data_IF_684811214943
#
_entry.id   IF_684811214943
#
_cell.length_a   1.000
_cell.length_b   1.000
_cell.length_c   1.000
_cell.angle_alpha   90.00
_cell.angle_beta   90.00
_cell.angle_gamma   90.00
#
_symmetry.space_group_name_H-M   'P 1'
#
loop_
_entity.id
_entity.type
_entity.pdbx_description
1 polymer ?
#
# COMPACT_ATOMS: atom_id res chain seq x y z
N UNK A 1 -31.63 55.54 20.27
CA UNK A 1 -31.67 54.19 19.91
C UNK A 1 -30.57 53.98 21.16
N UNK A 2 -30.88 52.75 21.33
CA UNK A 2 -29.90 51.83 22.49
C UNK A 2 -28.41 51.67 21.50
N UNK A 3 -27.58 51.88 22.74
CA UNK A 3 -26.43 51.27 21.54
C UNK A 3 -26.35 49.50 21.29
N UNK A 4 -26.71 49.25 21.66
CA UNK A 4 -27.28 47.77 21.50
C UNK A 4 -27.75 47.35 20.18
N UNK A 5 -28.65 48.62 19.85
CA UNK A 5 -29.59 48.16 18.74
C UNK A 5 -29.14 49.17 17.51
N UNK A 6 -27.71 49.90 17.56
CA UNK A 6 -26.53 51.00 17.07
C UNK A 6 -26.00 49.47 16.42
N UNK A 7 -25.26 48.85 17.52
CA UNK A 7 -24.00 47.76 17.05
C UNK A 7 -24.91 46.64 16.18
N UNK A 8 -26.05 46.01 16.32
CA UNK A 8 -26.95 44.53 15.65
C UNK A 8 -26.84 45.54 14.15
N UNK A 9 -27.46 46.51 14.19
CA UNK A 9 -27.54 47.07 12.80
C UNK A 9 -26.16 47.54 12.05
N UNK A 10 -25.26 47.70 12.96
CA UNK A 10 -23.85 47.75 11.74
C UNK A 10 -23.21 46.81 11.43
N UNK A 11 -23.12 45.75 12.51
CA UNK A 11 -22.88 44.34 11.65
C UNK A 11 -24.05 43.97 10.91
N UNK A 12 -24.91 44.12 10.32
CA UNK A 12 -25.89 43.90 9.66
C UNK A 12 -25.70 44.24 8.15
N UNK A 13 -25.59 45.30 8.42
CA UNK A 13 -25.33 46.70 7.48
C UNK A 13 -23.75 46.04 7.03
N UNK A 14 -22.47 45.91 7.73
CA UNK A 14 -21.65 45.06 7.29
C UNK A 14 -21.33 43.97 6.85
N UNK A 15 -22.30 42.71 7.52
CA UNK A 15 -22.27 41.61 6.96
C UNK A 15 -23.06 41.65 5.61
N UNK A 16 -23.76 42.36 4.71
CA UNK A 16 -24.56 42.77 3.95
C UNK A 16 -23.66 43.09 2.79
N UNK A 17 -23.01 44.20 3.20
CA UNK A 17 -22.04 45.13 2.04
C UNK A 17 -20.09 43.91 1.91
N UNK A 18 -19.88 43.49 3.21
CA UNK A 18 -19.30 41.96 2.49
C UNK A 18 -19.63 41.07 1.82
N UNK A 19 -20.94 40.59 1.89
CA UNK A 19 -21.02 39.29 1.26
C UNK A 19 -21.82 40.08 -0.47
N UNK A 20 -21.99 41.28 -0.49
CA UNK A 20 -22.28 41.80 -1.38
C UNK A 20 -20.98 42.12 -2.71
N UNK A 21 -20.23 42.80 -1.81
CA UNK A 21 -19.07 42.71 -2.40
C UNK A 21 -18.27 41.41 -2.87
N UNK A 22 -18.33 39.99 -1.86
CA UNK A 22 -17.73 39.21 -2.40
C UNK A 22 -18.57 38.37 -3.56
N UNK A 23 -19.81 38.38 -3.86
CA UNK A 23 -20.80 37.94 -4.80
C UNK A 23 -20.40 38.91 -5.52
N UNK A 24 -20.12 40.11 -5.81
CA UNK A 24 -19.67 40.59 -7.21
C UNK A 24 -18.38 40.52 -7.44
N UNK A 25 -17.66 40.28 -6.63
CA UNK A 25 -16.43 39.96 -7.38
C UNK A 25 -15.78 38.29 -7.59
N UNK A 26 -17.00 37.54 -7.10
CA UNK A 26 -16.85 35.80 -6.90
C UNK A 26 -17.74 36.23 -8.95
N UNK A 27 -18.52 36.77 -9.13
CA UNK A 27 -19.39 36.95 -10.13
C UNK A 27 -18.71 37.73 -11.65
N UNK A 28 -17.81 38.26 -11.43
CA UNK A 28 -16.62 38.47 -12.27
C UNK A 28 -15.70 37.94 -12.49
N UNK A 29 -15.03 37.09 -11.30
CA UNK A 29 -13.41 36.12 -11.69
C UNK A 29 -14.10 34.60 -11.64
N UNK A 30 -15.24 34.54 -11.80
CA UNK A 30 -15.42 33.68 -12.20
C UNK A 30 -15.29 32.83 -13.35
N UNK A 31 -15.91 33.69 -14.11
CA UNK A 31 -15.82 33.21 -15.65
C UNK A 31 -14.20 33.28 -16.20
N UNK A 32 -13.83 34.48 -15.74
CA UNK A 32 -12.64 34.95 -16.43
C UNK A 32 -11.16 33.60 -15.74
N UNK A 33 -11.58 32.92 -14.54
CA UNK A 33 -11.16 31.80 -14.07
C UNK A 33 -11.11 30.57 -14.68
N UNK A 34 -12.59 30.54 -15.44
CA UNK A 34 -12.83 29.51 -16.10
C UNK A 34 -12.12 29.51 -17.45
N UNK A 35 -12.57 30.93 -17.89
CA UNK A 35 -11.83 30.73 -19.21
C UNK A 35 -10.34 30.57 -19.31
N UNK A 36 -9.65 31.24 -18.27
CA UNK A 36 -8.31 31.20 -17.97
C UNK A 36 -7.54 29.43 -17.95
N UNK A 37 -8.50 28.93 -16.89
CA UNK A 37 -8.52 27.62 -16.68
C UNK A 37 -8.35 26.45 -18.10
N UNK A 38 -9.40 26.71 -18.80
CA UNK A 38 -9.70 26.36 -20.33
C UNK A 38 -8.42 26.66 -21.10
N UNK A 39 -8.30 27.73 -20.97
CA UNK A 39 -6.67 28.14 -21.85
C UNK A 39 -5.45 27.23 -21.53
N UNK A 40 -5.60 27.47 -19.95
CA UNK A 40 -4.40 26.75 -20.00
C UNK A 40 -4.39 24.99 -19.79
N UNK A 41 -5.38 24.48 -20.00
CA UNK A 41 -5.77 23.09 -20.42
C UNK A 41 -5.51 22.73 -21.22
N UNK A 42 -5.83 24.10 -22.63
CA UNK A 42 -5.58 23.66 -24.14
C UNK A 42 -3.85 23.76 -23.92
N UNK A 43 -3.56 25.10 -23.86
CA UNK A 43 -2.05 25.07 -23.68
C UNK A 43 -1.26 23.67 -23.06
N UNK A 44 -1.80 22.93 -22.37
CA UNK A 44 -0.65 21.89 -21.70
C UNK A 44 -1.08 20.58 -22.80
N UNK A 45 -2.04 20.63 -23.99
CA UNK A 45 -1.69 19.57 -24.88
C UNK A 45 -0.72 19.47 -25.56
N UNK A 46 0.01 20.71 -25.95
CA UNK A 46 1.43 20.75 -26.71
C UNK A 46 2.32 20.40 -25.98
N UNK A 47 2.41 20.53 -24.62
CA UNK A 47 3.56 19.75 -23.69
C UNK A 47 3.51 18.83 -22.96
N UNK A 48 2.05 18.24 -22.87
CA UNK A 48 1.94 16.48 -22.57
C UNK A 48 2.10 15.91 -24.22
N UNK A 49 1.71 16.36 -25.50
CA UNK A 49 1.98 15.31 -26.21
C UNK A 49 2.96 16.61 -26.99
N UNK A 50 4.10 16.69 -26.85
CA UNK A 50 5.08 17.41 -28.03
C UNK A 50 5.00 17.04 -29.74
N UNK A 51 4.85 17.68 -30.29
CA UNK A 51 4.68 17.62 -32.28
C UNK A 51 3.08 17.08 -32.40
N UNK A 52 2.27 17.42 -30.96
CA UNK A 52 0.74 16.94 -31.94
C UNK A 52 0.30 18.52 -32.67
N UNK A 53 -0.52 17.63 -33.69
CA UNK A 53 -0.85 18.55 -35.14
C UNK A 53 -2.70 18.78 -34.81
N UNK A 54 -3.68 19.12 -33.46
CA UNK A 54 -4.66 19.57 -33.28
C UNK A 54 -5.12 17.88 -32.81
N UNK A 55 -6.07 17.98 -32.25
CA UNK A 55 -6.71 17.60 -31.57
C UNK A 55 -8.64 17.16 -31.78
N UNK A 56 -8.87 16.07 -31.50
CA UNK A 56 -10.45 15.98 -31.84
C UNK A 56 -10.54 15.35 -30.29
N UNK A 57 -12.22 15.68 -30.11
CA UNK A 57 -12.33 15.16 -28.74
C UNK A 57 -13.37 13.89 -28.82
N UNK A 58 -12.80 12.93 -27.73
CA UNK A 58 -13.44 11.62 -27.66
C UNK A 58 -14.54 11.56 -26.37
N UNK A 59 -15.63 11.28 -26.86
CA UNK A 59 -16.70 11.01 -25.95
C UNK A 59 -16.26 9.94 -24.74
N UNK A 60 -15.93 9.59 -23.52
CA UNK A 60 -15.77 8.82 -22.32
C UNK A 60 -17.10 8.16 -22.82
N UNK A 61 -16.40 6.64 -21.97
CA UNK A 61 -17.33 5.76 -22.17
C UNK A 61 -18.51 5.93 -20.96
N UNK A 62 -19.55 5.74 -20.70
CA UNK A 62 -20.77 5.97 -20.01
C UNK A 62 -20.46 5.86 -18.25
N UNK A 63 -19.50 4.65 -17.89
CA UNK A 63 -18.84 3.97 -16.88
C UNK A 63 -17.13 4.58 -16.72
N UNK A 64 -17.37 5.20 -17.26
CA UNK A 64 -15.66 6.36 -17.21
C UNK A 64 -15.43 6.79 -15.80
N UNK A 65 -14.36 6.62 -14.83
CA UNK A 65 -13.94 6.90 -13.84
C UNK A 65 -14.29 8.23 -13.29
N UNK A 66 -14.95 8.52 -12.29
CA UNK A 66 -15.08 10.27 -11.90
C UNK A 66 -13.75 10.93 -12.37
N UNK A 67 -12.71 10.63 -12.13
CA UNK A 67 -11.25 11.58 -12.53
C UNK A 67 -11.39 11.86 -13.60
N UNK A 68 -11.65 11.34 -14.70
CA UNK A 68 -11.29 11.27 -16.03
C UNK A 68 -12.46 12.44 -16.65
N UNK A 69 -12.49 13.98 -16.96
CA UNK A 69 -12.42 14.51 -17.48
C UNK A 69 -13.02 14.96 -19.04
N UNK A 70 -11.96 14.48 -19.80
CA UNK A 70 -12.08 14.32 -20.90
C UNK A 70 -10.68 13.42 -21.40
N UNK A 71 -11.17 13.39 -23.02
CA UNK A 71 -10.13 12.26 -24.21
C UNK A 71 -9.93 13.71 -25.30
N UNK A 72 -8.95 13.25 -25.31
CA UNK A 72 -8.83 14.11 -26.96
C UNK A 72 -7.67 13.10 -27.60
N UNK A 73 -7.91 13.19 -28.91
CA UNK A 73 -7.14 12.14 -29.60
C UNK A 73 -6.27 12.89 -30.48
N UNK A 74 -5.06 12.78 -31.20
CA UNK A 74 -4.37 13.74 -31.82
C UNK A 74 -4.59 13.25 -33.81
N UNK A 75 -4.72 14.10 -33.86
CA UNK A 75 -5.38 14.18 -35.86
C UNK A 75 -4.49 13.10 -36.71
N UNK A 76 -2.87 13.22 -36.25
CA UNK A 76 -2.17 12.59 -37.14
C UNK A 76 -1.02 11.46 -36.62
N UNK A 77 -2.08 10.88 -35.29
CA UNK A 77 -2.16 9.79 -35.04
C UNK A 77 -0.28 9.28 -34.20
N UNK A 78 -0.41 10.71 -33.12
CA UNK A 78 0.68 10.36 -32.15
C UNK A 78 0.09 10.26 -30.83
N UNK A 79 -1.18 10.24 -30.63
CA UNK A 79 -1.57 9.57 -29.56
C UNK A 79 -2.59 10.36 -29.61
N UNK A 80 -2.72 10.68 -27.78
CA UNK A 80 -4.30 10.84 -26.90
C UNK A 80 -3.40 12.26 -25.85
N UNK A 81 -4.40 12.58 -25.63
CA UNK A 81 -4.24 13.51 -24.41
C UNK A 81 -5.92 12.83 -23.37
N UNK A 82 -5.36 12.83 -22.37
CA UNK A 82 -6.53 12.84 -21.31
C UNK A 82 -6.53 13.80 -20.18
N UNK A 83 -7.16 14.29 -19.46
CA UNK A 83 -7.29 15.37 -18.82
C UNK A 83 -8.42 15.11 -17.37
N UNK A 84 -7.13 14.78 -16.45
CA UNK A 84 -8.21 14.34 -15.20
C UNK A 84 -8.27 15.31 -13.73
N UNK A 85 -8.91 14.91 -13.29
CA UNK A 85 -9.10 15.99 -11.78
C UNK A 85 -8.85 15.15 -10.97
N UNK A 86 -8.05 15.09 -9.71
CA UNK A 86 -8.20 13.71 -8.56
C UNK A 86 -8.05 15.05 -7.28
N UNK A 87 -8.63 14.39 -6.00
CA UNK A 87 -8.52 15.51 -4.72
C UNK A 87 -7.72 14.13 -3.69
N UNK A 88 -6.84 14.19 -2.95
CA UNK A 88 -6.73 13.87 -1.86
C UNK A 88 -7.56 13.82 -0.25
N UNK A 89 -7.04 13.01 0.70
CA UNK A 89 -8.14 13.79 1.23
C UNK A 89 -7.89 15.33 2.26
N UNK A 90 -6.46 15.70 1.89
CA UNK A 90 -6.20 16.76 2.39
C UNK A 90 -6.47 17.88 0.96
N UNK A 91 -6.92 17.79 0.23
CA UNK A 91 -7.05 18.83 -0.76
C UNK A 91 -8.45 19.62 -0.62
N UNK A 92 -8.28 20.99 -1.03
CA UNK A 92 -9.50 21.46 -0.55
C UNK A 92 -9.98 21.99 -2.00
N UNK A 93 -9.19 21.50 -3.20
CA UNK A 93 -9.88 21.84 -4.73
C UNK A 93 -9.00 20.37 -5.38
N UNK A 94 -9.35 20.31 -6.63
CA UNK A 94 -8.83 18.87 -7.01
C UNK A 94 -7.29 19.38 -7.88
N UNK A 95 -6.24 18.84 -7.80
CA UNK A 95 -5.48 18.43 -8.36
C UNK A 95 -5.93 18.02 -9.80
N UNK A 96 -4.93 19.27 -10.95
CA UNK A 96 -5.51 19.10 -12.36
C UNK A 96 -4.57 18.38 -12.84
N UNK A 97 -4.76 17.49 -13.88
CA UNK A 97 -3.61 16.84 -14.98
C UNK A 97 -3.95 15.98 -15.87
N UNK A 98 -2.90 16.69 -17.09
CA UNK A 98 -3.17 16.25 -18.35
C UNK A 98 -2.26 15.10 -18.61
N UNK A 99 -2.30 13.98 -19.17
CA UNK A 99 -1.77 12.92 -19.39
C UNK A 99 -1.52 12.71 -21.00
N UNK A 100 -0.30 12.43 -21.80
CA UNK A 100 -0.14 12.98 -23.21
C UNK A 100 0.48 11.20 -22.99
N UNK A 101 -0.51 10.15 -23.78
CA UNK A 101 -0.31 9.09 -24.28
C UNK A 101 -0.07 8.65 -25.64
N UNK A 102 1.25 7.97 -26.05
CA UNK A 102 1.18 7.48 -27.08
C UNK A 102 0.07 6.74 -27.82
N UNK A 103 0.26 6.50 -29.08
CA UNK A 103 -0.57 5.25 -29.73
C UNK A 103 -0.09 3.69 -29.45
N UNK A 104 1.53 3.65 -28.67
CA UNK A 104 2.68 2.53 -28.17
C UNK A 104 1.95 2.58 -26.54
N UNK A 105 0.90 2.89 -25.93
CA UNK A 105 0.46 3.19 -24.56
C UNK A 105 1.68 3.62 -24.01
N UNK A 106 2.31 4.58 -24.45
CA UNK A 106 3.76 4.93 -23.51
C UNK A 106 3.41 6.41 -23.38
N UNK A 107 3.08 6.54 -21.67
CA UNK A 107 3.09 8.11 -21.35
C UNK A 107 4.54 8.75 -21.93
N UNK A 108 3.94 10.02 -22.74
CA UNK A 108 4.94 10.77 -23.49
C UNK A 108 5.15 12.13 -22.44
N UNK A 109 4.34 12.71 -21.75
CA UNK A 109 4.40 13.57 -20.69
C UNK A 109 3.54 13.77 -19.70
N UNK A 110 3.59 14.19 -18.60
CA UNK A 110 2.22 14.80 -17.70
C UNK A 110 2.69 16.40 -17.03
N UNK A 111 1.98 16.78 -17.44
CA UNK A 111 1.29 18.09 -17.25
C UNK A 111 0.35 18.56 -15.91
N UNK A 112 0.99 18.90 -14.66
CA UNK A 112 -0.01 19.14 -13.73
C UNK A 112 -0.46 21.08 -13.98
N UNK A 113 -1.57 20.84 -14.09
CA UNK A 113 -2.61 22.18 -14.61
C UNK A 113 -3.34 22.68 -13.38
N UNK A 114 -2.85 22.31 -12.11
CA UNK A 114 -3.44 22.68 -11.12
C UNK A 114 -2.78 21.79 -9.67
N UNK A 115 -2.37 22.28 -8.75
CA UNK A 115 -1.66 21.65 -7.56
C UNK A 115 -1.98 22.49 -6.44
N UNK A 116 -2.99 21.83 -5.60
CA UNK A 116 -3.98 21.70 -4.20
C UNK A 116 -3.48 21.10 -3.07
N UNK A 117 -2.29 20.08 -3.09
CA UNK A 117 -1.85 19.46 -2.02
C UNK A 117 -1.33 20.62 -0.63
N UNK A 118 -1.41 20.04 0.50
CA UNK A 118 -0.83 21.12 1.60
C UNK A 118 0.79 20.70 1.29
N UNK A 119 1.12 19.66 0.80
CA UNK A 119 2.57 18.95 0.46
C UNK A 119 3.09 18.43 -0.44
N UNK A 120 4.35 19.33 -1.19
CA UNK A 120 4.88 18.60 -2.51
C UNK A 120 5.23 17.73 -1.81
N UNK A 121 4.77 16.69 -3.44
CA UNK A 121 5.25 15.15 -3.57
C UNK A 121 6.78 15.44 -4.11
N UNK A 122 7.31 16.37 -5.24
CA UNK A 122 8.62 17.13 -5.99
C UNK A 122 7.99 16.75 -7.45
N UNK A 123 9.09 17.38 -8.17
CA UNK A 123 9.21 17.33 -9.55
C UNK A 123 9.43 15.83 -10.35
N UNK A 124 10.01 15.08 -9.41
CA UNK A 124 10.94 13.90 -9.87
C UNK A 124 9.41 13.00 -9.84
N UNK A 125 8.25 13.20 -9.16
CA UNK A 125 7.37 12.26 -8.51
C UNK A 125 6.30 12.01 -10.25
N UNK A 126 6.24 13.33 -10.66
CA UNK A 126 5.40 12.92 -12.31
C UNK A 126 6.02 12.66 -13.19
N UNK A 127 7.28 13.00 -12.81
CA UNK A 127 8.43 12.94 -13.51
C UNK A 127 8.87 10.97 -14.19
N UNK A 128 8.34 10.58 -13.10
CA UNK A 128 8.82 9.17 -12.87
C UNK A 128 7.26 8.19 -13.50
N UNK A 129 6.77 8.96 -14.12
CA UNK A 129 5.75 8.04 -14.78
C UNK A 129 5.69 8.25 -16.43
N UNK A 130 7.17 9.24 -17.22
CA UNK A 130 7.21 9.29 -18.29
C UNK A 130 7.82 8.37 -19.03
N UNK A 131 7.68 7.72 -19.90
CA UNK A 131 8.27 6.63 -20.53
C UNK A 131 7.50 4.81 -20.03
N UNK A 132 6.53 5.43 -18.93
CA UNK A 132 5.90 4.09 -18.51
C UNK A 132 4.54 3.87 -19.66
N UNK A 133 4.30 2.76 -19.01
CA UNK A 133 3.01 2.44 -19.76
C UNK A 133 1.88 2.35 -19.49
N UNK A 134 0.47 1.60 -19.30
CA UNK A 134 -0.68 1.12 -17.96
C UNK A 134 -0.24 0.44 -17.07
N UNK A 135 0.82 -0.29 -17.05
CA UNK A 135 1.43 -1.51 -15.85
C UNK A 135 2.23 -0.56 -14.78
N UNK A 136 2.69 0.53 -15.30
CA UNK A 136 3.27 1.81 -14.12
C UNK A 136 4.47 0.94 -13.29
N UNK A 137 5.28 -0.03 -13.88
CA UNK A 137 6.16 -0.53 -13.32
C UNK A 137 7.66 0.15 -12.30
N UNK A 138 7.61 1.20 -13.18
CA UNK A 138 9.01 2.22 -12.40
C UNK A 138 8.74 2.80 -11.62
N UNK A 139 7.43 3.00 -10.82
CA UNK A 139 6.54 4.22 -10.38
C UNK A 139 6.21 4.06 -9.04
N UNK A 140 6.79 4.45 -7.82
CA UNK A 140 6.69 4.05 -6.66
C UNK A 140 5.90 5.17 -6.15
N UNK A 141 5.05 5.01 -4.79
CA UNK A 141 4.27 6.01 -4.26
C UNK A 141 5.21 6.81 -2.99
N UNK A 142 5.26 8.55 -2.79
CA UNK A 142 6.47 9.02 -2.32
C UNK A 142 6.04 9.10 -0.65
N UNK A 143 6.90 8.37 0.40
CA UNK A 143 6.86 9.03 1.56
C UNK A 143 6.39 9.95 2.05
N UNK A 144 5.28 9.61 3.09
CA UNK A 144 5.38 11.12 4.10
C UNK A 144 4.29 12.51 3.18
N UNK A 145 3.87 11.96 1.97
CA UNK A 145 2.48 12.37 0.97
C UNK A 145 1.84 10.77 0.23
N UNK A 146 1.84 10.22 0.77
CA UNK A 146 1.29 9.18 0.25
C UNK A 146 0.11 8.96 -0.18
N UNK A 147 -1.00 9.65 0.44
CA UNK A 147 -2.45 10.04 0.27
C UNK A 147 -2.59 10.99 -1.16
N UNK A 148 -1.25 11.89 -1.76
CA UNK A 148 -1.85 12.79 -2.61
C UNK A 148 -0.61 11.80 -3.66
N UNK A 149 0.17 11.02 -3.41
CA UNK A 149 0.79 10.47 -4.26
C UNK A 149 -0.09 8.94 -4.81
N UNK A 150 -0.77 8.68 -4.02
CA UNK A 150 -1.83 7.00 -4.57
C UNK A 150 -2.95 8.07 -5.13
N UNK A 151 -3.26 9.44 -4.63
CA UNK A 151 -4.58 9.91 -5.30
C UNK A 151 -4.08 10.24 -7.20
N UNK A 152 -2.74 10.93 -7.27
CA UNK A 152 -2.25 10.74 -8.70
C UNK A 152 -2.02 9.47 -9.43
N UNK A 153 -1.58 8.41 -8.96
CA UNK A 153 -1.00 7.07 -9.46
C UNK A 153 -2.55 6.74 -9.77
N UNK A 154 -3.46 6.96 -9.21
CA UNK A 154 -4.93 6.39 -9.26
C UNK A 154 -5.64 6.81 -10.61
N UNK A 155 -5.41 8.08 -10.56
CA UNK A 155 -5.80 8.99 -11.96
C UNK A 155 -5.29 9.12 -13.02
N UNK A 156 -4.02 8.50 -12.96
CA UNK A 156 -3.27 8.19 -14.12
C UNK A 156 -3.53 6.77 -14.51
N UNK A 157 -3.62 5.60 -13.49
CA UNK A 157 -4.48 4.64 -14.12
C UNK A 157 -5.66 4.92 -14.27
N UNK A 158 -6.51 5.47 -13.88
CA UNK A 158 -8.47 6.00 -14.52
C UNK A 158 -8.14 6.14 -16.27
N UNK A 159 -7.17 7.29 -16.40
CA UNK A 159 -7.04 7.69 -17.54
C UNK A 159 -6.85 6.41 -18.76
N UNK A 160 -6.01 5.38 -18.50
CA UNK A 160 -5.79 4.20 -18.93
C UNK A 160 -6.86 3.17 -18.86
N UNK A 161 -7.68 3.09 -17.93
CA UNK A 161 -9.03 2.41 -17.83
C UNK A 161 -9.84 3.16 -18.89
N UNK A 162 -10.67 4.76 -19.04
CA UNK A 162 -10.96 5.12 -19.84
C UNK A 162 -10.46 4.92 -21.16
N UNK A 163 -9.31 5.54 -21.24
CA UNK A 163 -9.06 4.88 -22.78
C UNK A 163 -9.22 4.13 -23.32
N UNK A 164 -8.55 3.05 -23.05
CA UNK A 164 -8.80 1.33 -23.22
C UNK A 164 -10.51 0.96 -23.83
N UNK A 165 -11.41 1.63 -22.99
CA UNK A 165 -12.60 1.65 -23.47
C UNK A 165 -12.85 2.48 -25.06
N UNK A 166 -12.43 3.38 -25.26
CA UNK A 166 -12.57 4.30 -26.33
C UNK A 166 -11.66 4.22 -27.26
N UNK A 167 -10.73 3.58 -27.16
CA UNK A 167 -9.08 3.73 -28.25
C UNK A 167 -8.59 2.77 -28.44
N UNK A 168 -8.00 2.54 -29.28
CA UNK A 168 -6.97 0.87 -29.42
C UNK A 168 -5.72 1.56 -29.33
N UNK A 169 -5.33 1.41 -27.75
CA UNK A 169 -3.84 1.46 -27.86
C UNK A 169 -3.31 0.56 -26.84
N UNK A 170 -2.16 0.31 -27.44
CA UNK A 170 -1.49 -1.07 -26.68
C UNK A 170 -1.54 -0.73 -24.84
N UNK A 171 -1.89 -1.77 -24.45
CA UNK A 171 -1.90 -2.09 -23.22
C UNK A 171 -0.15 -2.33 -22.82
N UNK A 172 -0.18 -1.81 -21.68
CA UNK A 172 0.91 -2.30 -21.22
C UNK A 172 0.86 -3.60 -20.59
N UNK A 173 1.72 -4.43 -20.58
CA UNK A 173 2.16 -6.34 -19.71
C UNK A 173 2.70 -6.10 -18.25
N UNK A 174 1.67 -6.04 -17.47
CA UNK A 174 2.83 -6.47 -16.11
C UNK A 174 3.11 -7.36 -15.58
N UNK A 175 4.34 -7.40 -15.73
CA UNK A 175 5.63 -8.23 -15.02
C UNK A 175 4.81 -9.55 -14.15
N UNK A 176 5.62 -10.25 -14.04
CA UNK A 176 5.12 -11.58 -12.83
C UNK A 176 5.50 -11.03 -11.66
N UNK A 177 6.49 -10.30 -11.48
CA UNK A 177 6.61 -9.43 -10.36
C UNK A 177 5.71 -8.44 -9.64
N UNK A 178 5.00 -7.87 -10.55
CA UNK A 178 3.81 -6.90 -10.86
C UNK A 178 2.77 -7.31 -9.81
N UNK A 179 2.40 -8.47 -10.85
CA UNK A 179 1.03 -9.61 -10.78
C UNK A 179 1.25 -9.78 -9.31
N UNK A 180 2.24 -11.15 -9.27
CA UNK A 180 2.84 -11.03 -7.69
C UNK A 180 2.07 -10.30 -6.39
N UNK A 181 3.16 -9.37 -6.68
CA UNK A 181 2.73 -8.17 -5.82
C UNK A 181 1.44 -7.65 -5.33
N UNK A 182 0.92 -7.50 -6.60
CA UNK A 182 -0.69 -7.21 -6.43
C UNK A 182 -1.84 -8.06 -5.63
N UNK A 183 -1.38 -9.49 -6.00
CA UNK A 183 -2.24 -10.71 -5.82
C UNK A 183 -2.02 -10.60 -4.49
N UNK A 184 -0.54 -11.12 -4.15
CA UNK A 184 -0.11 -10.93 -2.06
C UNK A 184 -0.61 -9.83 -1.83
N UNK A 185 -1.17 -8.66 -2.11
CA UNK A 185 -1.04 -7.49 -1.57
C UNK A 185 -2.67 -7.34 -1.51
N UNK A 186 -3.39 -7.79 -2.30
CA UNK A 186 -5.01 -8.06 -2.20
C UNK A 186 -5.53 -9.10 -1.20
N UNK A 187 -4.83 -10.39 -1.09
CA UNK A 187 -5.29 -11.62 -0.48
C UNK A 187 -4.84 -11.80 0.84
N UNK A 188 -3.48 -11.01 0.81
CA UNK A 188 -2.81 -11.08 2.43
C UNK A 188 -2.30 -9.84 2.32
N UNK A 189 -3.38 -9.03 3.41
CA UNK A 189 -2.75 -7.24 3.39
C UNK A 189 -2.00 -7.01 4.65
N UNK A 190 -1.64 -8.12 4.87
CA UNK A 190 -0.87 -7.99 6.26
C UNK A 190 0.55 -7.70 5.38
N UNK A 191 0.70 -7.96 4.17
CA UNK A 191 1.89 -7.92 3.65
C UNK A 191 2.14 -6.69 2.73
N UNK A 192 1.30 -6.14 3.21
CA UNK A 192 1.57 -4.63 2.37
C UNK A 192 2.04 -3.61 3.79
N UNK A 193 3.31 -2.68 2.92
CA UNK A 193 3.89 -2.12 3.87
C UNK A 193 2.72 -0.35 4.14
N UNK A 194 3.71 0.80 4.84
CA UNK A 194 2.61 1.87 5.56
C UNK A 194 2.36 2.65 3.94
N UNK A 195 2.76 2.29 3.16
CA UNK A 195 2.49 2.67 1.63
C UNK A 195 1.02 2.58 1.23
N UNK A 196 0.58 1.18 1.60
CA UNK A 196 -0.44 0.02 0.90
C UNK A 196 0.03 -0.49 0.26
N UNK A 197 1.74 -0.81 -0.46
CA UNK A 197 2.40 -1.51 -1.56
C UNK A 197 2.53 -2.82 -1.00
N UNK A 198 2.83 -4.19 -1.57
CA UNK A 198 3.46 -5.18 -1.65
C UNK A 198 4.98 -4.81 -2.25
N UNK A 199 5.68 -5.74 -1.56
CA UNK A 199 7.19 -5.77 -2.67
C UNK A 199 7.20 -7.28 -2.39
N UNK A 200 7.72 -7.12 -3.55
CA UNK A 200 8.12 -9.13 -3.73
C UNK A 200 9.84 -8.88 -3.81
N UNK A 201 10.51 -10.03 -3.83
CA UNK A 201 11.48 -10.62 -4.43
C UNK A 201 11.30 -12.17 -5.06
N UNK A 202 11.87 -12.47 -6.12
CA UNK A 202 12.06 -13.26 -6.59
C UNK A 202 12.81 -14.23 -6.79
N UNK A 203 12.65 -15.43 -6.47
CA UNK A 203 13.77 -16.76 -6.44
C UNK A 203 13.36 -18.72 -6.76
N UNK A 204 14.10 -18.70 -7.88
CA UNK A 204 14.03 -19.89 -8.86
C UNK A 204 11.93 -20.02 -8.81
N UNK A 205 11.40 -18.70 -9.32
CA UNK A 205 9.57 -18.90 -10.08
C UNK A 205 8.86 -18.81 -8.60
N UNK A 206 9.20 -18.49 -7.23
CA UNK A 206 8.58 -18.12 -6.32
C UNK A 206 8.75 -17.01 -6.03
N UNK A 207 7.72 -15.68 -6.34
CA UNK A 207 7.45 -14.56 -5.73
C UNK A 207 7.62 -14.80 -3.92
N UNK A 208 8.30 -13.77 -3.03
CA UNK A 208 7.99 -13.46 -1.62
C UNK A 208 7.78 -12.45 -1.17
N UNK A 209 6.94 -11.98 -0.10
CA UNK A 209 6.51 -10.66 0.24
C UNK A 209 7.87 -10.49 1.02
N UNK A 210 8.19 -8.90 1.06
CA UNK A 210 9.39 -8.19 1.79
C UNK A 210 9.20 -8.68 3.28
N UNK A 211 8.29 -9.17 3.84
CA UNK A 211 7.97 -9.62 5.68
C UNK A 211 7.91 -10.95 5.44
N UNK A 212 7.71 -11.74 4.21
CA UNK A 212 7.76 -13.15 3.90
C UNK A 212 6.43 -13.49 4.69
N UNK A 213 5.11 -13.24 4.37
CA UNK A 213 3.84 -13.27 4.63
C UNK A 213 3.34 -14.07 3.97
N UNK A 214 3.43 -13.47 2.49
CA UNK A 214 2.99 -14.19 0.81
C UNK A 214 4.14 -14.48 0.54
N UNK A 215 3.36 -15.14 -0.55
CA UNK A 215 3.71 -16.41 -1.22
C UNK A 215 3.36 -16.60 -2.82
N UNK A 216 3.79 -16.18 -4.14
CA UNK A 216 3.26 -16.52 -4.84
C UNK A 216 3.99 -17.38 -6.06
N UNK A 217 3.07 -18.14 -6.94
CA UNK A 217 3.75 -18.29 -8.19
C UNK A 217 3.40 -17.77 -9.39
N UNK A 218 3.79 -17.22 -10.52
CA UNK A 218 2.79 -16.47 -11.68
C UNK A 218 3.06 -17.65 -13.15
N UNK A 219 1.80 -17.86 -13.46
CA UNK A 219 1.79 -18.66 -14.60
C UNK A 219 0.47 -18.16 -15.32
N UNK A 220 0.81 -18.07 -17.00
CA UNK A 220 -0.38 -18.12 -17.46
C UNK A 220 -1.28 -16.59 -17.24
N UNK A 221 -0.22 -15.51 -16.88
CA UNK A 221 -1.42 -14.16 -16.29
C UNK A 221 -2.03 -14.62 -15.00
N UNK A 222 -1.65 -15.79 -14.11
CA UNK A 222 -2.86 -15.56 -13.00
C UNK A 222 -1.67 -15.96 -11.88
N UNK A 223 -1.64 -15.25 -10.84
CA UNK A 223 -0.72 -15.42 -9.78
C UNK A 223 -1.80 -16.34 -8.64
N UNK A 224 -0.53 -16.95 -8.33
CA UNK A 224 -1.48 -18.25 -7.11
C UNK A 224 -1.31 -18.00 -5.62
N UNK A 225 -1.56 -17.40 -4.84
CA UNK A 225 -1.04 -17.26 -3.59
C UNK A 225 -1.06 -18.06 -2.44
N UNK A 226 0.43 -18.22 -1.71
CA UNK A 226 -0.27 -19.26 -0.38
C UNK A 226 0.37 -17.91 0.93
N UNK A 227 -0.22 -18.42 2.21
CA UNK A 227 0.51 -17.82 3.20
C UNK A 227 2.00 -18.16 3.45
N UNK A 228 2.64 -17.81 4.40
CA UNK A 228 3.52 -18.36 4.88
C UNK A 228 4.19 -19.68 5.93
N UNK A 229 3.23 -20.41 5.66
CA UNK A 229 3.53 -21.56 5.83
C UNK A 229 3.19 -22.39 5.05
N UNK A 230 2.63 -21.98 3.72
CA UNK A 230 2.21 -22.83 1.96
C UNK A 230 1.08 -23.27 2.46
N UNK A 231 0.05 -23.12 2.82
CA UNK A 231 -1.50 -23.08 3.32
C UNK A 231 -1.80 -21.88 2.09
N UNK A 232 -2.64 -22.99 0.83
CA UNK A 232 -3.49 -21.99 -0.18
C UNK A 232 -4.56 -21.19 -0.12
N UNK A 233 -3.83 -19.43 -0.37
CA UNK A 233 -5.26 -18.40 0.04
C UNK A 233 -5.75 -18.25 -1.58
N UNK A 234 -5.57 -18.48 -2.20
CA UNK A 234 -6.53 -17.79 -3.79
C UNK A 234 -5.70 -17.28 -4.73
N UNK A 235 -6.21 -17.37 -6.08
CA UNK A 235 -5.26 -16.75 -7.12
C UNK A 235 -6.24 -15.91 -7.61
N UNK A 236 -5.17 -14.87 -8.69
CA UNK A 236 -5.84 -13.46 -9.20
C UNK A 236 -5.83 -13.70 -10.37
N UNK A 237 -6.54 -13.53 -11.50
CA UNK A 237 -6.56 -13.39 -13.12
C UNK A 237 -6.50 -12.28 -13.33
N UNK A 238 -4.84 -12.08 -14.25
CA UNK A 238 -4.94 -10.46 -14.66
C UNK A 238 -5.20 -11.10 -16.52
N UNK A 239 -5.97 -11.51 -16.68
CA UNK A 239 -6.05 -12.11 -18.41
C UNK A 239 -7.48 -12.56 -18.05
N UNK A 240 -8.77 -12.42 -18.87
CA UNK A 240 -10.18 -12.75 -18.72
C UNK A 240 -10.02 -14.18 -19.62
N UNK A 241 -9.40 -14.44 -20.17
CA UNK A 241 -8.79 -15.73 -20.71
C UNK A 241 -8.49 -16.59 -20.01
N UNK A 242 -7.46 -16.49 -18.90
CA UNK A 242 -6.59 -17.29 -17.89
C UNK A 242 -7.78 -18.00 -16.73
N UNK A 243 -7.42 -18.79 -16.45
CA UNK A 243 -7.53 -20.00 -15.07
C UNK A 243 -6.94 -20.73 -14.48
N UNK A 244 -7.77 -20.84 -13.28
CA UNK A 244 -6.17 -21.52 -12.29
C UNK A 244 -6.13 -23.00 -12.53
N UNK A 245 -4.90 -23.79 -12.74
CA UNK A 245 -4.02 -24.21 -13.01
C UNK A 245 -3.46 -25.30 -11.69
N UNK A 246 -4.23 -26.22 -11.49
CA UNK A 246 -4.29 -26.55 -10.12
C UNK A 246 -2.87 -27.77 -10.03
N UNK A 247 -2.21 -27.89 -11.16
CA UNK A 247 -1.07 -28.57 -10.90
C UNK A 247 -0.01 -27.31 -10.10
N UNK A 248 -0.30 -25.55 -10.61
CA UNK A 248 0.41 -24.60 -9.98
C UNK A 248 0.71 -24.21 -8.76
N UNK A 249 -1.14 -24.97 -8.11
CA UNK A 249 -1.59 -24.23 -7.00
C UNK A 249 -0.57 -25.73 -6.12
N UNK A 250 -0.38 -26.94 -6.73
CA UNK A 250 0.33 -28.03 -5.66
C UNK A 250 2.14 -27.12 -6.19
N UNK A 251 2.54 -26.94 -7.02
CA UNK A 251 3.58 -26.64 -7.15
C UNK A 251 4.25 -25.18 -5.81
N UNK A 252 2.68 -24.35 -5.81
CA UNK A 252 3.46 -22.86 -5.13
C UNK A 252 3.56 -23.45 -3.65
N UNK A 253 2.30 -24.51 -3.42
CA UNK A 253 2.02 -24.88 -2.06
C UNK A 253 3.50 -25.63 -1.37
N UNK A 254 3.88 -26.31 -2.15
CA UNK A 254 5.27 -27.04 -2.23
C UNK A 254 6.43 -26.20 -2.27
N UNK A 255 6.63 -25.18 -2.94
CA UNK A 255 7.86 -24.46 -2.84
C UNK A 255 7.47 -23.26 -1.71
N UNK A 256 6.57 -22.72 -1.16
CA UNK A 256 6.51 -22.06 -0.17
C UNK A 256 6.59 -22.43 1.39
N UNK A 257 6.32 -24.18 1.27
CA UNK A 257 6.36 -24.87 2.41
C UNK A 257 7.71 -25.78 2.60
N UNK A 258 8.61 -25.75 1.24
CA UNK A 258 10.39 -25.99 1.61
C UNK A 258 10.44 -24.38 2.23
N UNK A 259 10.28 -22.88 1.75
CA UNK A 259 10.83 -22.17 2.13
C UNK A 259 10.56 -21.84 3.54
N UNK A 260 9.12 -22.25 3.94
CA UNK A 260 8.91 -22.40 5.39
C UNK A 260 10.27 -22.96 6.31
N UNK A 261 10.43 -24.33 5.36
CA UNK A 261 11.73 -25.25 6.55
C UNK A 261 12.66 -24.84 6.59
N UNK A 262 12.88 -24.36 5.16
CA UNK A 262 14.56 -23.64 5.15
C UNK A 262 14.70 -22.34 6.38
N UNK A 263 13.54 -21.51 6.73
CA UNK A 263 13.39 -20.33 7.31
C UNK A 263 13.26 -20.83 8.66
N UNK A 264 12.91 -22.10 8.85
CA UNK A 264 12.67 -22.57 10.37
C UNK A 264 13.65 -23.08 10.83
N UNK A 265 14.82 -23.47 9.89
CA UNK A 265 16.85 -23.96 10.74
C UNK A 265 16.93 -23.02 11.59
N UNK A 266 17.04 -21.76 10.89
CA UNK A 266 17.45 -20.52 11.75
C UNK A 266 16.42 -19.79 13.21
N UNK A 267 15.61 -20.28 13.06
CA UNK A 267 14.93 -19.99 14.18
C UNK A 267 14.49 -21.13 15.33
N UNK A 268 14.45 -22.62 14.43
CA UNK A 268 14.69 -23.71 16.01
C UNK A 268 16.32 -23.25 16.78
N UNK A 269 17.00 -23.05 15.71
CA UNK A 269 18.83 -22.89 16.59
C UNK A 269 18.90 -21.62 17.60
N UNK A 270 17.92 -20.25 17.00
CA UNK A 270 17.80 -19.48 18.22
C UNK A 270 16.93 -20.20 19.18
N UNK A 271 15.97 -20.75 19.11
CA UNK A 271 14.66 -21.19 20.21
C UNK A 271 15.76 -22.42 21.42
N UNK A 272 16.31 -23.24 20.40
CA UNK A 272 17.44 -24.59 21.23
C UNK A 272 18.86 -23.46 21.99
N UNK A 273 19.52 -22.15 21.77
CA UNK A 273 19.63 -21.68 22.22
C UNK A 273 19.63 -20.72 23.15
N UNK A 274 17.92 -20.35 23.49
CA UNK A 274 17.75 -19.88 24.59
C UNK A 274 16.91 -20.77 25.90
N UNK A 275 16.66 -22.53 25.21
CA UNK A 275 16.40 -23.49 25.46
C UNK A 275 17.09 -24.81 25.29
N UNK A 276 18.08 -25.04 26.32
CA UNK A 276 19.20 -26.27 25.24
C UNK A 276 18.49 -27.12 25.63
N UNK A 277 17.93 -27.90 26.15
CA UNK A 277 17.38 -29.19 26.27
C UNK A 277 15.84 -29.03 25.42
N UNK A 278 15.22 -28.17 24.15
CA UNK A 278 14.00 -28.37 23.52
C UNK A 278 13.88 -28.99 22.40
N UNK A 279 13.27 -29.85 22.53
CA UNK A 279 13.09 -30.77 21.31
C UNK A 279 11.66 -29.64 20.16
N UNK A 280 12.24 -29.16 19.41
CA UNK A 280 11.33 -27.89 18.90
C UNK A 280 11.16 -28.74 17.22
N UNK A 281 9.39 -28.62 17.14
CA UNK A 281 8.49 -28.91 16.23
C UNK A 281 8.08 -28.12 15.65
N UNK A 282 7.89 -27.95 14.28
CA UNK A 282 7.27 -26.74 13.16
C UNK A 282 5.46 -27.33 13.60
N UNK A 283 4.83 -25.70 13.13
CA UNK A 283 3.54 -26.21 13.21
C UNK A 283 2.86 -25.38 12.21
N UNK A 284 2.48 -25.71 11.60
CA UNK A 284 1.22 -24.81 10.03
C UNK A 284 -0.09 -24.39 10.87
N UNK A 285 -0.43 -23.27 11.29
CA UNK A 285 -1.56 -22.48 11.36
C UNK A 285 -2.24 -22.28 10.72
N UNK A 286 -3.70 -22.29 10.41
CA UNK A 286 -4.81 -22.66 9.38
C UNK A 286 -5.31 -21.47 9.58
N UNK A 287 -6.62 -20.66 8.79
CA UNK A 287 -7.02 -19.81 8.77
C UNK A 287 -6.49 -18.65 9.27
N UNK A 288 -5.25 -18.37 9.06
CA UNK A 288 -4.78 -17.23 10.34
C UNK A 288 -3.99 -15.95 9.40
N UNK A 289 -4.40 -15.31 8.39
CA UNK A 289 -3.81 -14.69 7.11
C UNK A 289 -3.14 -13.11 8.11
N UNK A 290 -2.14 -13.20 8.39
CA UNK A 290 -1.46 -12.37 9.50
C UNK A 290 -0.08 -12.01 9.28
N UNK A 291 0.56 -11.69 9.75
CA UNK A 291 2.12 -11.29 10.16
C UNK A 291 3.26 -12.52 10.51
N UNK A 292 2.31 -13.43 10.56
CA UNK A 292 2.95 -14.57 11.44
C UNK A 292 3.42 -15.28 10.64
N UNK A 293 5.14 -15.68 10.29
CA UNK A 293 5.41 -15.92 9.47
C UNK A 293 6.61 -17.52 9.92
N UNK A 294 6.08 -17.78 11.17
CA UNK A 294 7.17 -19.15 11.82
C UNK A 294 6.25 -19.48 13.14
N UNK A 295 6.06 -20.62 13.31
CA UNK A 295 5.15 -21.60 14.37
C UNK A 295 5.59 -22.75 14.71
N UNK A 296 5.99 -22.54 16.27
CA UNK A 296 7.13 -23.69 16.56
C UNK A 296 5.98 -24.36 18.25
N UNK A 297 6.58 -25.35 18.35
CA UNK A 297 5.99 -25.85 19.78
C UNK A 297 6.95 -26.81 20.16
N UNK A 298 7.44 -26.68 21.24
CA UNK A 298 8.60 -27.09 22.11
C UNK A 298 7.87 -27.84 23.91
N UNK A 299 9.50 -28.39 24.71
CA UNK A 299 9.00 -28.69 25.43
C UNK A 299 10.39 -28.06 26.44
N UNK A 300 10.16 -27.90 27.38
CA UNK A 300 11.72 -27.43 27.72
C UNK A 300 11.78 -27.68 30.08
N UNK A 301 12.14 -28.56 30.39
CA UNK A 301 11.91 -28.95 32.17
C UNK A 301 10.57 -29.30 32.51
N UNK A 302 10.36 -30.02 31.09
CA UNK A 302 8.58 -30.63 31.66
C UNK A 302 7.48 -29.23 31.60
N UNK A 303 8.47 -28.52 31.24
CA UNK A 303 6.77 -27.10 30.61
C UNK A 303 6.75 -27.06 28.88
N UNK A 304 5.26 -27.20 28.48
CA UNK A 304 5.13 -27.19 26.85
C UNK A 304 5.44 -25.03 27.06
N UNK A 305 5.79 -25.44 25.39
CA UNK A 305 5.79 -23.85 24.74
C UNK A 305 5.80 -23.74 23.99
N UNK A 306 5.18 -22.41 23.00
CA UNK A 306 4.55 -22.05 21.62
C UNK A 306 5.72 -20.99 21.26
N UNK A 307 6.22 -20.80 20.30
CA UNK A 307 6.96 -20.38 19.74
C UNK A 307 6.79 -19.22 18.64
N UNK A 308 6.12 -18.13 18.51
CA UNK A 308 5.89 -17.86 16.69
C UNK A 308 6.71 -16.81 16.20
N UNK A 309 7.14 -16.36 15.34
CA UNK A 309 7.58 -15.23 14.43
C UNK A 309 6.54 -14.44 14.05
N UNK A 310 6.66 -13.01 13.87
CA UNK A 310 5.95 -12.51 13.18
C UNK A 310 6.97 -11.07 12.20
N UNK A 311 6.98 -10.62 11.51
CA UNK A 311 7.14 -9.68 10.41
C UNK A 311 5.93 -8.92 9.75
N UNK A 312 5.99 -7.02 11.19
CA UNK A 312 5.13 -6.45 10.78
C UNK A 312 6.09 -5.32 10.26
N UNK A 313 5.53 -4.40 9.47
CA UNK A 313 5.97 -2.81 9.06
C UNK A 313 5.93 -2.14 10.20
N UNK A 314 7.13 -1.64 10.38
CA UNK A 314 7.53 -0.56 10.79
C UNK A 314 7.89 0.98 10.02
N UNK A 315 8.28 2.13 10.74
CA UNK A 315 8.48 3.08 10.13
C UNK A 315 9.34 2.72 9.04
N UNK A 316 10.51 1.92 9.32
CA UNK A 316 12.12 1.95 8.01
C UNK A 316 11.87 0.41 7.38
N UNK A 317 10.68 -0.20 7.87
CA UNK A 317 10.32 -1.16 6.78
C UNK A 317 9.74 -3.00 8.14
N UNK A 318 10.13 -3.86 7.66
CA UNK A 318 10.01 -4.93 8.53
C UNK A 318 10.61 -4.69 9.96
N UNK A 319 9.70 -4.89 10.93
CA UNK A 319 10.27 -5.76 12.34
C UNK A 319 9.82 -6.85 12.46
N UNK A 320 11.11 -7.89 13.01
CA UNK A 320 10.64 -9.15 13.18
C UNK A 320 11.03 -9.30 14.01
N UNK A 321 9.90 -10.14 14.82
CA UNK A 321 9.71 -10.48 16.41
C UNK A 321 9.33 -12.17 16.85
N UNK A 322 10.01 -12.36 17.53
CA UNK A 322 9.69 -13.57 18.33
C UNK A 322 9.13 -13.64 19.94
N UNK A 323 7.74 -14.39 19.84
CA UNK A 323 7.57 -14.23 21.18
C UNK A 323 7.42 -16.21 22.00
N UNK A 324 8.13 -16.26 23.05
CA UNK A 324 7.53 -17.61 23.32
C UNK A 324 6.57 -17.69 24.72
N UNK A 325 5.25 -18.05 24.44
CA UNK A 325 5.00 -18.04 25.22
C UNK A 325 4.40 -19.90 26.56
N UNK A 326 3.68 -19.83 27.47
CA UNK A 326 3.20 -21.18 27.46
C UNK A 326 2.13 -21.44 27.13
N UNK A 327 1.22 -22.63 27.50
CA UNK A 327 0.03 -22.99 27.32
C UNK A 327 -0.87 -22.47 27.42
N UNK A 328 -0.83 -21.12 28.64
CA UNK A 328 -1.64 -20.38 29.13
C UNK A 328 -2.08 -19.06 28.05
N UNK A 329 -0.72 -18.72 26.77
CA UNK A 329 -0.42 -17.42 25.97
C UNK A 329 0.22 -16.88 27.05
N UNK A 330 0.98 -17.17 28.30
CA UNK A 330 1.53 -16.00 28.72
C UNK A 330 3.27 -16.25 28.46
N UNK A 331 3.47 -14.91 27.99
CA UNK A 331 4.62 -14.72 27.62
C UNK A 331 5.73 -15.39 28.67
N UNK A 332 6.86 -16.14 28.05
CA UNK A 332 8.11 -16.77 28.93
C UNK A 332 9.09 -15.68 28.16
N UNK A 333 9.43 -15.22 27.05
CA UNK A 333 9.98 -14.75 26.11
C UNK A 333 9.92 -13.88 25.03
N UNK A 334 10.28 -12.66 24.77
CA UNK A 334 10.15 -11.89 24.13
C UNK A 334 11.36 -11.80 23.43
N UNK A 335 11.77 -10.87 22.16
CA UNK A 335 12.92 -11.30 21.33
C UNK A 335 12.54 -10.78 20.09
N UNK A 336 13.12 -8.81 19.85
CA UNK A 336 13.28 -8.48 18.32
C UNK A 336 14.23 -9.27 17.86
N UNK A 337 14.21 -10.01 16.34
CA UNK A 337 15.14 -10.45 15.39
C UNK A 337 16.37 -10.03 15.23
N UNK A 338 15.02 -8.72 14.11
CA UNK A 338 16.22 -7.56 13.42
C UNK A 338 14.61 -6.14 13.35
N UNK A 339 15.26 -5.56 12.62
CA UNK A 339 14.34 -4.42 12.41
C UNK A 339 15.55 -3.74 11.44
N UNK A 340 14.93 -2.04 10.61
CA UNK A 340 15.37 -1.18 10.41
C UNK A 340 14.53 0.03 10.31
N UNK A 341 14.42 0.34 11.70
CA UNK A 341 13.87 1.72 12.31
C UNK A 341 14.96 2.54 12.65
N UNK A 342 14.57 3.53 12.86
CA UNK A 342 15.62 4.77 12.94
C UNK A 342 16.24 4.77 14.25
N UNK A 343 17.04 5.15 14.46
CA UNK A 343 18.18 5.33 15.42
C UNK A 343 17.29 5.56 16.77
N UNK A 344 16.29 6.52 17.48
CA UNK A 344 15.64 6.26 18.22
C UNK A 344 14.97 5.47 18.52
N UNK A 345 14.28 4.42 18.03
CA UNK A 345 13.85 3.46 18.03
C UNK A 345 14.37 2.07 18.58
N UNK A 346 15.67 2.05 17.10
CA UNK A 346 16.81 0.71 17.36
C UNK A 346 17.25 1.01 18.96
N UNK A 347 17.77 2.00 19.48
CA UNK A 347 17.94 2.57 21.09
C UNK A 347 16.99 1.66 22.16
N UNK A 348 15.60 2.22 21.68
CA UNK A 348 14.78 1.34 22.68
C UNK A 348 14.33 0.04 22.95
N UNK A 349 14.59 -0.58 21.52
CA UNK A 349 14.33 -2.07 21.75
C UNK A 349 15.61 -2.63 21.67
N UNK A 350 16.71 -1.91 21.61
CA UNK A 350 17.86 -2.62 21.85
C UNK A 350 18.26 -3.00 23.39
N UNK A 351 17.42 -2.36 24.77
CA UNK A 351 18.07 -1.63 25.59
C UNK A 351 16.75 -3.21 26.24
N UNK A 352 17.32 -4.13 27.31
CA UNK A 352 16.68 -5.00 28.25
C UNK A 352 15.63 -4.32 29.04
N UNK A 353 15.24 -3.05 29.59
CA UNK A 353 14.30 -2.99 30.03
C UNK A 353 12.68 -2.74 29.31
N UNK A 354 13.32 -2.67 27.90
CA UNK A 354 11.95 -2.73 27.01
C UNK A 354 12.01 -4.28 26.51
N UNK A 355 12.61 -4.98 26.38
CA UNK A 355 12.40 -6.81 26.00
C UNK A 355 12.08 -7.28 27.25
N UNK A 356 12.18 -6.60 28.56
CA UNK A 356 12.00 -7.10 29.95
C UNK A 356 10.86 -7.27 30.52
N UNK A 357 10.12 -6.05 29.74
CA UNK A 357 8.37 -5.63 30.50
C UNK A 357 7.73 -6.64 29.62
N UNK A 358 8.15 -7.48 28.63
CA UNK A 358 7.74 -8.76 28.01
C UNK A 358 6.90 -9.84 28.97
N UNK A 359 8.28 -10.60 29.41
CA UNK A 359 7.78 -11.86 30.40
C UNK A 359 6.87 -11.20 31.45
N UNK A 360 5.70 -12.64 31.75
CA UNK A 360 4.95 -12.55 32.68
C UNK A 360 3.30 -11.71 32.14
N UNK A 361 3.41 -11.18 30.72
CA UNK A 361 2.35 -10.60 30.25
C UNK A 361 1.49 -11.19 29.56
N UNK A 362 0.50 -11.58 29.03
CA UNK A 362 -0.45 -12.58 28.33
C UNK A 362 -0.59 -11.37 27.35
N UNK A 363 -0.47 -12.58 26.01
CA UNK A 363 -0.31 -12.27 24.42
C UNK A 363 -1.23 -11.28 23.92
N UNK A 364 -2.98 -11.78 24.41
CA UNK A 364 -3.53 -10.74 24.32
C UNK A 364 -4.13 -9.62 25.24
N UNK A 365 -3.27 -9.15 26.33
CA UNK A 365 -3.74 -8.39 27.15
C UNK A 365 -2.24 -7.65 27.92
N UNK A 366 -1.15 -7.51 26.61
CA UNK A 366 -0.06 -7.00 26.96
C UNK A 366 -0.24 -5.38 27.26
N UNK A 367 0.39 -4.46 28.00
CA UNK A 367 -0.27 -3.45 28.73
C UNK A 367 0.42 -2.34 27.72
N UNK A 368 0.07 -1.38 27.60
CA UNK A 368 0.54 -0.31 26.37
C UNK A 368 1.82 0.38 27.50
N UNK A 369 2.10 0.40 28.42
CA UNK A 369 3.35 1.04 28.90
C UNK A 369 4.91 0.24 28.59
N UNK A 370 4.36 -1.10 27.95
CA UNK A 370 4.87 -2.13 27.18
C UNK A 370 5.47 -2.11 25.70
N UNK A 371 4.07 -1.80 25.48
CA UNK A 371 3.68 -1.32 23.99
C UNK A 371 4.34 -0.20 22.98
N UNK A 372 4.04 0.89 24.16
CA UNK A 372 4.26 1.80 23.45
C UNK A 372 5.40 2.95 23.72
N UNK A 373 5.47 3.31 22.47
CA UNK A 373 7.10 4.12 23.08
C UNK A 373 7.04 5.29 21.90
N UNK A 374 7.05 6.36 23.08
CA UNK A 374 6.55 7.55 22.57
C UNK A 374 7.45 8.10 21.22
N UNK A 375 6.40 8.92 20.54
CA UNK A 375 7.25 9.41 19.49
C UNK A 375 7.25 8.48 17.72
N UNK A 376 7.28 6.76 18.31
CA UNK A 376 6.96 5.69 17.18
C UNK A 376 6.11 5.27 16.82
N UNK A 377 5.37 6.18 16.38
CA UNK A 377 3.69 5.92 16.33
C UNK A 377 3.63 4.37 15.29
N UNK A 378 4.10 4.65 14.12
CA UNK A 378 4.27 3.65 13.17
C UNK A 378 4.61 2.29 13.46
N UNK A 379 5.96 2.22 14.35
CA UNK A 379 6.59 0.90 15.17
C UNK A 379 5.93 0.30 16.49
N UNK A 380 5.30 1.48 17.06
CA UNK A 380 4.81 0.74 17.86
C UNK A 380 3.29 0.17 17.49
N UNK A 381 2.25 0.27 16.17
CA UNK A 381 1.52 -0.12 15.87
C UNK A 381 1.92 -1.62 14.93
N UNK A 382 3.00 -1.44 14.59
CA UNK A 382 3.40 -2.90 13.88
C UNK A 382 3.82 -4.01 15.50
N UNK A 383 4.22 -3.05 15.77
CA UNK A 383 4.45 -4.53 17.75
C UNK A 383 2.51 -4.70 18.12
N UNK A 384 1.99 -3.78 17.85
CA UNK A 384 1.21 -4.19 18.61
C UNK A 384 0.18 -5.09 17.68
N UNK A 385 -0.31 -4.93 16.06
CA UNK A 385 -0.35 -5.68 15.25
C UNK A 385 0.31 -7.24 14.95
N UNK A 386 1.67 -6.97 15.82
CA UNK A 386 2.46 -8.28 15.66
C UNK A 386 2.06 -9.25 16.34
N UNK A 387 1.51 -8.28 17.72
CA UNK A 387 0.82 -9.29 19.17
C UNK A 387 -0.49 -9.94 19.27
N UNK A 388 -1.58 -8.82 18.56
CA UNK A 388 -2.44 -9.39 18.07
C UNK A 388 -2.64 -10.83 17.11
N UNK A 389 -1.70 -10.63 15.84
CA UNK A 389 -1.91 -11.84 15.08
C UNK A 389 -1.33 -13.13 15.19
N UNK A 390 -0.16 -13.02 16.44
CA UNK A 390 0.45 -13.73 17.13
C UNK A 390 -0.73 -14.76 18.26
N UNK A 391 -1.35 -13.78 18.80
CA UNK A 391 -2.33 -14.23 19.50
C UNK A 391 -3.36 -15.25 18.48
N UNK A 392 -3.94 -14.18 17.47
CA UNK A 392 -4.91 -15.44 16.96
C UNK A 392 -3.95 -16.55 16.46
N UNK A 393 -2.74 -16.39 15.41
CA UNK A 393 -1.91 -17.34 15.10
C UNK A 393 -2.11 -19.18 16.31
N UNK A 394 -1.79 -18.51 17.93
CA UNK A 394 -1.46 -19.27 18.98
C UNK A 394 -2.89 -19.57 19.46
N UNK A 395 -4.52 -19.33 19.10
CA UNK A 395 -5.36 -19.73 19.09
C UNK A 395 -5.57 -20.85 18.27
N UNK A 396 -5.26 -20.24 17.02
CA UNK A 396 -5.72 -21.07 15.82
C UNK A 396 -4.80 -22.65 16.02
N UNK A 397 -3.71 -22.45 16.84
CA UNK A 397 -2.60 -23.92 16.96
C UNK A 397 -3.31 -24.66 17.74
N UNK A 398 -4.07 -23.97 19.09
CA UNK A 398 -4.38 -24.72 20.10
C UNK A 398 -5.96 -24.78 20.01
N UNK A 399 -6.82 -24.23 19.16
CA UNK A 399 -7.99 -25.24 18.45
C UNK A 399 -7.79 -26.52 17.94
N UNK A 400 -6.63 -26.54 16.96
CA UNK A 400 -6.09 -27.95 16.31
C UNK A 400 -5.49 -29.26 16.92
N UNK A 401 -5.70 -28.67 18.40
CA UNK A 401 -4.85 -30.05 19.00
C UNK A 401 -5.78 -30.26 19.91
#
# INVERSE_FOLDING_TARGET
>A
MNDSVKSVIALVVICLTVTLALSAVNYVTAPIIEENNAKAVQGSFAEALPGADGFEELEPAADAPETVKSIYKENNGLGYVVILETTSQYSESPMGITVGIGTDGIIKNIVLTNYAETKDFGADYPASYIGQDSALAGVELVSGVTYSSTAFRNAVTDAYTALFAVADVAAGEMSDDQMAADAIGELLPASLDNTGACKVEESDGLFVSSNRTGYAMVADKVAYVTDAFGNYIGSKSFDDAASEDASVVEAVKASAAEAYAAASEKNIKRIVKMYEDAEVTTLVPTGVQSSVNGAYSFTSEGTAYYAMTTSTFGYGGPVNIMYIVDENGTIAKFKVLSHNETEYYGDVVSQSAYTGGYPGQVLGSISDDVLVVSGCTFTTNAVKTAAADVTAAFDAVKEAQ
#
